data_IF_246962947555
#
_entry.id   IF_246962947555
#
_cell.length_a   1.000
_cell.length_b   1.000
_cell.length_c   1.000
_cell.angle_alpha   90.00
_cell.angle_beta   90.00
_cell.angle_gamma   90.00
#
_symmetry.space_group_name_H-M   'P 1'
#
loop_
_entity.id
_entity.type
_entity.pdbx_description
1 polymer ?
#
# COMPACT_ATOMS: atom_id res chain seq x y z
N UNK A 1 -0.70 -8.52 -23.92
CA UNK A 1 -0.99 -9.73 -23.58
C UNK A 1 -2.10 -10.29 -24.64
N UNK A 2 -1.50 -11.81 -24.94
CA UNK A 2 -2.12 -12.38 -25.51
C UNK A 2 -3.16 -12.91 -24.42
N UNK A 3 -4.91 -12.15 -24.05
CA UNK A 3 -5.61 -12.82 -23.63
C UNK A 3 -6.57 -14.14 -24.08
N UNK A 4 -6.55 -13.93 -24.91
CA UNK A 4 -7.33 -15.36 -25.65
C UNK A 4 -6.32 -16.40 -25.11
N UNK A 5 -5.03 -16.88 -25.46
CA UNK A 5 -4.51 -18.12 -24.74
C UNK A 5 -4.46 -17.84 -23.18
N UNK A 6 -4.30 -16.82 -22.86
CA UNK A 6 -4.51 -16.47 -20.81
C UNK A 6 -5.76 -17.54 -21.10
N UNK A 7 -6.92 -17.07 -20.96
CA UNK A 7 -7.92 -17.78 -20.94
C UNK A 7 -7.65 -19.08 -21.15
N UNK A 8 -7.36 -19.74 -21.97
CA UNK A 8 -7.16 -21.44 -21.92
C UNK A 8 -6.53 -21.67 -20.65
N UNK A 9 -5.10 -20.82 -20.50
CA UNK A 9 -4.12 -21.26 -19.35
C UNK A 9 -4.65 -21.28 -17.54
N UNK A 10 -5.75 -20.13 -17.65
CA UNK A 10 -5.71 -19.76 -16.28
C UNK A 10 -7.30 -19.19 -16.49
N UNK A 11 -8.05 -20.14 -15.55
CA UNK A 11 -9.64 -20.20 -14.96
C UNK A 11 -9.65 -20.37 -13.44
N UNK A 12 -11.09 -19.63 -13.29
CA UNK A 12 -11.20 -19.48 -11.71
C UNK A 12 -11.22 -21.35 -10.59
N UNK A 13 -11.32 -22.44 -11.24
CA UNK A 13 -10.85 -23.43 -11.10
C UNK A 13 -9.68 -23.86 -10.78
N UNK A 14 -9.30 -23.65 -11.80
CA UNK A 14 -7.41 -23.87 -11.34
C UNK A 14 -6.83 -22.60 -10.29
N UNK A 15 -7.41 -21.54 -10.12
CA UNK A 15 -7.23 -20.63 -8.89
C UNK A 15 -7.84 -21.47 -7.65
N UNK A 16 -8.58 -21.94 -7.64
CA UNK A 16 -9.25 -22.41 -6.70
C UNK A 16 -8.44 -23.38 -5.85
N UNK A 17 -8.01 -24.40 -6.62
CA UNK A 17 -7.01 -24.94 -5.76
C UNK A 17 -5.44 -24.84 -5.97
N UNK A 18 -5.33 -23.57 -6.47
CA UNK A 18 -3.90 -22.94 -6.30
C UNK A 18 -3.16 -23.30 -4.92
N UNK A 19 -1.89 -23.87 -4.73
CA UNK A 19 -1.36 -23.44 -2.85
C UNK A 19 -1.07 -22.42 -2.89
N UNK A 20 -0.29 -21.29 -4.02
CA UNK A 20 0.24 -20.80 -3.59
C UNK A 20 -0.43 -19.42 -3.20
N UNK A 21 0.15 -18.49 -1.96
CA UNK A 21 -0.78 -17.85 -1.77
C UNK A 21 0.51 -16.43 -1.35
N UNK A 22 0.46 -16.36 -2.92
CA UNK A 22 1.57 -15.04 -3.42
C UNK A 22 1.13 -14.18 -4.70
N UNK A 23 1.29 -12.99 -4.92
CA UNK A 23 1.43 -12.27 -5.96
C UNK A 23 1.72 -13.28 -7.30
N UNK A 24 2.30 -14.74 -7.19
CA UNK A 24 2.82 -15.50 -8.02
C UNK A 24 1.64 -16.12 -8.47
N UNK A 25 0.98 -16.82 -7.92
CA UNK A 25 -0.09 -17.17 -8.11
C UNK A 25 -1.21 -16.66 -9.27
N UNK A 26 -0.58 -15.90 -10.05
CA UNK A 26 -1.33 -15.24 -11.23
C UNK A 26 -0.37 -14.96 -12.15
N UNK A 27 0.72 -15.96 -12.08
CA UNK A 27 1.70 -15.73 -13.39
C UNK A 27 1.42 -15.85 -14.54
N UNK A 28 0.50 -16.33 -14.86
CA UNK A 28 0.32 -16.04 -16.41
C UNK A 28 -0.66 -14.52 -16.69
N UNK A 29 -0.50 -14.15 -15.69
CA UNK A 29 -0.82 -12.48 -16.09
C UNK A 29 0.68 -11.63 -15.63
N UNK A 30 1.43 -12.04 -15.50
CA UNK A 30 2.67 -11.39 -15.26
C UNK A 30 3.38 -11.42 -16.40
N UNK A 31 4.50 -10.55 -16.56
CA UNK A 31 4.90 -10.62 -17.78
C UNK A 31 6.63 -11.10 -17.41
N UNK A 32 6.36 -12.58 -16.81
CA UNK A 32 7.52 -13.33 -16.43
C UNK A 32 7.73 -14.80 -17.79
N UNK A 33 8.65 -14.76 -17.66
CA UNK A 33 9.05 -16.72 -18.67
C UNK A 33 8.83 -17.39 -17.69
N UNK A 34 8.20 -18.76 -18.33
CA UNK A 34 7.61 -19.63 -17.73
C UNK A 34 8.64 -19.78 -16.61
N UNK A 35 9.96 -20.09 -17.27
CA UNK A 35 11.37 -20.80 -16.55
C UNK A 35 11.94 -19.94 -15.39
N UNK A 36 11.48 -18.61 -15.31
CA UNK A 36 11.71 -17.81 -14.22
C UNK A 36 11.36 -18.13 -13.02
N UNK A 37 12.15 -18.45 -12.03
CA UNK A 37 11.73 -19.20 -10.41
C UNK A 37 11.10 -17.47 -9.58
N UNK A 38 9.92 -17.81 -8.82
CA UNK A 38 9.59 -16.56 -7.96
C UNK A 38 10.25 -16.22 -6.87
N UNK A 39 10.56 -14.82 -6.95
CA UNK A 39 11.83 -14.24 -5.83
C UNK A 39 11.50 -15.35 -4.40
N UNK A 40 12.36 -15.48 -3.47
CA UNK A 40 11.78 -16.17 -2.22
C UNK A 40 11.00 -15.61 -1.21
N UNK A 41 10.89 -14.20 -1.23
CA UNK A 41 10.22 -13.56 -0.27
C UNK A 41 8.45 -13.79 -0.82
N UNK A 42 7.82 -14.34 0.32
CA UNK A 42 6.16 -14.59 -0.19
C UNK A 42 5.54 -12.99 0.20
N UNK A 43 5.60 -12.56 -1.16
CA UNK A 43 4.73 -11.26 -1.25
C UNK A 43 3.29 -11.60 -1.98
N UNK A 44 2.71 -10.28 -1.66
CA UNK A 44 0.93 -10.39 -1.78
C UNK A 44 0.40 -11.66 -1.56
N UNK A 45 -0.77 -11.50 -1.61
CA UNK A 45 -2.13 -12.32 -1.11
C UNK A 45 -2.32 -11.33 0.61
N UNK A 46 -2.42 -10.92 0.50
CA UNK A 46 -2.52 -10.18 2.01
C UNK A 46 -4.07 -10.30 2.58
N UNK A 47 -4.00 -10.01 3.62
CA UNK A 47 -5.54 -10.02 4.37
C UNK A 47 -6.45 -8.92 3.35
N UNK A 48 -7.33 -9.41 3.33
CA UNK A 48 -8.74 -8.63 3.13
C UNK A 48 -9.89 -8.81 3.94
N UNK A 49 -9.95 -8.01 5.06
CA UNK A 49 -10.58 -7.62 6.23
C UNK A 49 -12.20 -7.32 6.10
N UNK A 50 -13.17 -7.84 6.29
CA UNK A 50 -14.84 -7.23 6.66
C UNK A 50 -14.63 -6.40 7.49
N UNK A 51 -14.41 -5.02 7.54
CA UNK A 51 -14.20 -4.06 8.23
C UNK A 51 -15.88 -3.62 9.22
N UNK A 52 -16.98 -4.16 9.09
CA UNK A 52 -18.20 -3.96 9.90
C UNK A 52 -18.13 -2.71 10.61
N UNK A 53 -17.52 -2.73 11.63
CA UNK A 53 -17.46 -1.34 12.52
C UNK A 53 -17.36 -0.19 11.75
N UNK A 54 -16.59 -0.30 10.83
CA UNK A 54 -16.03 0.62 10.21
C UNK A 54 -16.71 1.01 9.02
N UNK A 55 -17.54 0.52 8.50
CA UNK A 55 -18.45 0.52 7.50
C UNK A 55 -19.58 0.92 8.27
N UNK A 56 -20.00 0.53 9.68
CA UNK A 56 -21.49 1.26 10.64
C UNK A 56 -20.51 3.08 10.77
N UNK A 57 -19.95 2.71 11.07
CA UNK A 57 -19.63 4.36 11.36
C UNK A 57 -19.28 5.51 10.33
N UNK A 58 -19.59 4.81 8.66
CA UNK A 58 -18.97 5.13 7.58
C UNK A 58 -20.58 5.54 6.84
N UNK A 59 -21.35 4.77 7.72
CA UNK A 59 -23.22 4.90 7.09
C UNK A 59 -23.14 4.11 5.58
N UNK A 60 -22.01 2.67 5.52
CA UNK A 60 -22.01 1.92 4.56
C UNK A 60 -22.21 0.62 4.49
N UNK A 61 -23.21 -0.42 3.56
CA UNK A 61 -23.26 -1.69 3.67
C UNK A 61 -22.22 -2.19 4.12
N UNK A 62 -21.13 -2.32 2.85
CA UNK A 62 -20.17 -3.12 3.28
C UNK A 62 -18.52 -2.54 2.89
N UNK A 63 -17.92 -2.38 3.58
CA UNK A 63 -16.29 -1.96 3.88
C UNK A 63 -15.21 -3.49 3.81
N UNK A 64 -14.72 -3.33 2.83
CA UNK A 64 -13.48 -4.59 2.91
C UNK A 64 -12.06 -3.27 3.20
N UNK A 65 -11.03 -4.11 4.15
CA UNK A 65 -9.85 -3.28 3.92
C UNK A 65 -8.26 -4.17 3.86
N UNK A 66 -8.34 -4.46 2.68
CA UNK A 66 -6.89 -4.47 2.29
C UNK A 66 -5.97 -4.08 2.15
N UNK A 67 -5.03 -4.47 3.32
CA UNK A 67 -3.79 -4.54 4.34
C UNK A 67 -2.55 -5.14 3.34
N UNK A 68 -2.27 -4.44 2.94
CA UNK A 68 -0.90 -4.24 2.15
C UNK A 68 0.52 -4.03 3.23
N UNK A 69 0.48 -3.51 4.47
CA UNK A 69 1.06 -3.08 5.16
C UNK A 69 1.95 -4.65 6.07
N UNK A 70 1.21 -5.45 5.70
CA UNK A 70 1.78 -6.86 6.19
C UNK A 70 2.82 -7.67 4.93
N UNK A 71 2.65 -7.31 3.85
CA UNK A 71 3.79 -7.68 3.44
C UNK A 71 5.61 -7.67 3.89
N UNK A 72 6.21 -8.73 3.67
CA UNK A 72 7.57 -8.75 4.14
C UNK A 72 8.43 -7.41 4.53
N UNK A 73 8.34 -6.48 3.85
CA UNK A 73 8.80 -5.29 4.22
C UNK A 73 8.14 -4.41 4.84
N UNK A 74 7.21 -5.06 4.82
CA UNK A 74 5.79 -3.98 5.37
C UNK A 74 5.27 -2.34 4.60
N UNK A 75 5.09 -2.94 3.37
CA UNK A 75 4.42 -2.24 2.28
C UNK A 75 4.11 -2.74 0.84
N UNK A 76 3.04 -2.56 0.20
CA UNK A 76 2.56 -2.83 -1.41
C UNK A 76 4.01 -2.43 -2.19
N UNK A 77 4.73 -1.73 -1.32
CA UNK A 77 5.69 -2.00 -2.85
C UNK A 77 6.97 -3.13 -3.30
N UNK A 78 6.61 -4.15 -1.85
CA UNK A 78 6.97 -5.76 -2.53
C UNK A 78 6.61 -6.28 -3.06
N UNK A 79 5.71 -5.67 -3.61
CA UNK A 79 5.20 -6.39 -5.37
C UNK A 79 5.38 -6.12 -6.36
N UNK A 80 5.97 -4.82 -6.50
CA UNK A 80 6.83 -3.76 -7.31
C UNK A 80 8.42 -4.23 -7.02
N UNK A 81 8.52 -4.82 -6.25
CA UNK A 81 10.53 -5.03 -6.08
C UNK A 81 10.42 -6.70 -6.38
N UNK A 82 9.33 -6.96 -6.02
CA UNK A 82 9.15 -9.09 -6.14
C UNK A 82 9.42 -9.01 -7.95
N UNK A 83 8.61 -8.36 -8.80
CA UNK A 83 8.54 -8.28 -9.87
C UNK A 83 9.81 -7.82 -10.53
N UNK A 84 10.61 -6.71 -9.94
CA UNK A 84 11.69 -6.36 -10.17
C UNK A 84 12.92 -7.01 -10.45
N UNK A 85 12.98 -7.80 -9.48
CA UNK A 85 13.84 -8.73 -8.74
C UNK A 85 13.93 -10.04 -9.93
N UNK A 86 12.78 -10.73 -10.19
CA UNK A 86 12.22 -11.46 -10.92
C UNK A 86 12.84 -11.24 -12.62
N UNK A 87 12.31 -9.95 -12.80
CA UNK A 87 13.16 -9.31 -14.59
C UNK A 87 14.42 -9.11 -14.46
N UNK A 88 14.96 -8.61 -13.19
CA UNK A 88 16.22 -8.62 -13.07
C UNK A 88 16.80 -10.32 -13.44
N UNK A 89 16.60 -11.29 -12.42
CA UNK A 89 16.68 -12.31 -12.71
C UNK A 89 17.21 -12.98 -14.04
N UNK A 90 15.81 -13.05 -14.70
CA UNK A 90 15.88 -13.14 -16.01
C UNK A 90 16.66 -12.33 -17.24
N UNK A 91 16.94 -11.03 -17.03
CA UNK A 91 18.10 -10.65 -17.55
C UNK A 91 19.67 -10.52 -17.25
N UNK A 92 19.72 -11.65 -16.18
CA UNK A 92 21.39 -12.19 -15.88
C UNK A 92 21.77 -11.33 -15.11
N UNK A 93 20.96 -10.34 -14.28
CA UNK A 93 21.89 -9.07 -13.90
C UNK A 93 21.99 -9.56 -12.42
N UNK A 94 23.16 -8.56 -11.74
CA UNK A 94 23.53 -9.51 -10.33
C UNK A 94 23.64 -8.39 -9.83
N UNK A 95 23.37 -7.21 -9.92
CA UNK A 95 23.32 -5.90 -9.25
C UNK A 95 21.66 -4.77 -9.45
N UNK A 96 21.02 -4.59 -8.62
CA UNK A 96 20.25 -4.25 -8.71
C UNK A 96 20.05 -2.68 -8.07
N UNK A 97 19.52 -1.58 -8.47
CA UNK A 97 19.56 -0.60 -7.94
C UNK A 97 18.60 0.13 -7.92
N UNK A 98 18.72 1.31 -7.12
CA UNK A 98 17.30 2.46 -7.02
C UNK A 98 17.93 3.81 -6.10
N UNK A 99 17.45 5.10 -6.29
CA UNK A 99 16.87 6.20 -5.52
C UNK A 99 15.58 6.64 -5.10
N UNK A 100 15.68 5.90 -3.57
CA UNK A 100 14.43 6.22 -2.74
C UNK A 100 15.07 5.95 -1.29
N UNK A 101 14.46 6.64 -0.46
CA UNK A 101 14.80 6.58 1.08
C UNK A 101 13.55 6.28 1.62
N UNK A 102 12.38 5.75 1.04
CA UNK A 102 10.90 5.28 1.71
C UNK A 102 10.85 3.66 1.31
N UNK A 103 9.62 3.40 1.18
CA UNK A 103 9.16 2.18 1.64
C UNK A 103 9.71 1.40 0.27
N UNK A 104 9.93 2.41 -1.28
CA UNK A 104 10.47 1.59 -2.84
C UNK A 104 11.77 1.02 -2.10
N UNK A 105 12.99 1.44 -1.38
CA UNK A 105 14.21 1.19 -1.12
C UNK A 105 14.21 -0.34 -0.26
N UNK A 106 13.43 -0.05 0.69
CA UNK A 106 12.96 -1.13 1.62
C UNK A 106 12.22 -1.93 1.05
N UNK A 107 11.93 -2.31 0.47
CA UNK A 107 11.19 -3.16 -0.15
C UNK A 107 12.29 -3.73 -1.35
N UNK A 108 12.93 -3.03 -1.99
CA UNK A 108 13.98 -3.22 -2.84
C UNK A 108 15.25 -4.13 -2.12
N UNK A 109 15.37 -3.68 -1.30
CA UNK A 109 17.04 -4.33 -0.16
C UNK A 109 16.18 -5.70 0.02
N UNK A 110 14.97 -5.84 1.18
CA UNK A 110 13.74 -6.94 1.52
C UNK A 110 14.13 -8.40 0.20
N UNK A 111 13.60 -7.75 -1.13
CA UNK A 111 13.68 -8.39 -2.01
C UNK A 111 14.91 -9.30 -2.32
N UNK A 112 15.89 -8.25 -2.99
CA UNK A 112 17.15 -8.44 -3.36
C UNK A 112 17.88 -9.40 -2.69
N UNK A 113 17.89 -8.71 -1.36
CA UNK A 113 18.82 -10.01 -0.20
C UNK A 113 17.91 -11.51 -0.17
N UNK A 114 17.06 -11.57 -0.15
CA UNK A 114 16.41 -13.00 -0.63
C UNK A 114 16.50 -13.76 -1.35
N UNK A 115 17.07 -12.41 -2.33
CA UNK A 115 17.32 -13.61 -3.68
C UNK A 115 18.64 -13.86 -3.94
N UNK A 116 19.54 -13.68 -3.45
CA UNK A 116 20.71 -13.08 -3.21
C UNK A 116 21.57 -12.48 -4.05
N UNK A 117 21.00 -11.34 -4.24
CA UNK A 117 20.93 -10.35 -5.11
C UNK A 117 22.04 -9.17 -5.12
N UNK A 118 22.65 -8.46 -5.35
CA UNK A 118 23.84 -7.10 -4.65
C UNK A 118 22.51 -6.08 -4.99
N UNK A 119 22.57 -5.56 -4.09
CA UNK A 119 21.85 -3.96 -3.91
C UNK A 119 22.36 -2.74 -3.60
N UNK A 120 22.41 -1.71 -4.83
CA UNK A 120 22.67 -0.27 -4.54
C UNK A 120 21.84 0.80 -4.27
N UNK A 121 21.23 1.93 -3.18
CA UNK A 121 20.70 2.17 -2.84
C UNK A 121 21.20 3.60 -2.78
N UNK A 122 20.52 4.74 -3.59
CA UNK A 122 21.22 6.23 -3.78
C UNK A 122 20.72 6.79 -2.58
N UNK A 123 20.85 7.74 -1.71
CA UNK A 123 19.99 8.13 -0.61
C UNK A 123 20.08 9.87 -0.67
N UNK A 124 19.40 10.72 -0.18
CA UNK A 124 20.30 12.00 0.12
C UNK A 124 20.94 11.88 1.88
N UNK A 125 21.84 12.77 1.67
CA UNK A 125 22.58 13.05 3.31
C UNK A 125 21.65 13.01 4.75
N UNK A 126 20.41 13.53 4.22
CA UNK A 126 19.72 14.14 5.13
C UNK A 126 18.54 13.15 5.29
N UNK A 127 18.70 11.57 5.05
CA UNK A 127 17.83 10.84 4.78
C UNK A 127 17.66 10.30 6.18
N UNK A 128 16.32 10.05 6.69
CA UNK A 128 16.37 9.90 8.14
C UNK A 128 16.98 8.14 8.31
N UNK A 129 17.86 8.24 9.73
CA UNK A 129 18.59 7.16 9.87
C UNK A 129 17.91 6.00 10.32
N UNK A 130 16.92 5.93 11.03
CA UNK A 130 16.24 4.74 10.93
C UNK A 130 16.00 4.05 9.72
N UNK A 131 15.60 4.64 8.50
CA UNK A 131 14.69 4.30 7.37
C UNK A 131 16.57 3.68 6.46
N UNK A 132 17.77 4.25 7.09
CA UNK A 132 18.78 3.88 5.85
C UNK A 132 18.94 2.32 6.77
N UNK A 133 19.37 2.71 7.87
CA UNK A 133 19.66 1.43 8.82
C UNK A 133 18.69 0.00 8.50
N UNK A 134 17.23 0.26 8.26
CA UNK A 134 16.58 -0.80 7.76
C UNK A 134 17.32 -1.58 6.20
N UNK A 135 18.05 -0.09 5.30
CA UNK A 135 18.42 -1.02 4.09
C UNK A 135 19.82 -1.74 4.64
N UNK A 136 20.58 -0.99 5.42
CA UNK A 136 21.98 -1.55 5.66
C UNK A 136 21.91 -3.25 6.20
N UNK A 137 20.62 -3.02 7.24
CA UNK A 137 20.02 -4.28 7.82
C UNK A 137 19.99 -5.53 6.92
N UNK A 138 19.01 -5.41 5.74
CA UNK A 138 19.20 -5.75 4.41
C UNK A 138 20.35 -6.10 3.37
N UNK A 139 21.52 -5.88 3.98
CA UNK A 139 22.96 -5.91 3.37
C UNK A 139 22.99 -4.96 2.03
N UNK A 140 21.96 -4.17 1.59
CA UNK A 140 22.08 -2.99 1.01
C UNK A 140 23.08 -2.14 1.09
N UNK A 141 24.11 -1.90 -0.05
CA UNK A 141 24.95 -0.63 0.09
C UNK A 141 24.61 0.59 -0.31
N UNK A 142 24.28 1.50 0.85
CA UNK A 142 24.00 2.75 0.70
C UNK A 142 24.62 3.72 0.71
N UNK A 143 24.43 4.45 -0.43
CA UNK A 143 25.33 5.39 -1.00
C UNK A 143 24.43 7.03 -0.34
N UNK A 144 25.16 7.72 0.32
CA UNK A 144 24.37 9.01 1.00
C UNK A 144 25.34 10.11 0.45
N UNK A 145 24.20 10.26 -0.72
CA UNK A 145 24.83 11.81 -1.58
C UNK A 145 24.49 13.23 -0.67
N UNK A 146 25.16 14.14 -0.81
CA UNK A 146 25.35 15.12 -0.51
C UNK A 146 25.10 16.05 -1.67
N UNK A 147 23.99 15.96 -1.74
CA UNK A 147 22.81 16.83 -2.19
C UNK A 147 21.44 16.87 -2.17
N UNK A 148 20.57 17.64 -3.45
CA UNK A 148 19.11 17.22 -3.13
C UNK A 148 18.70 16.25 -3.46
N UNK A 149 17.00 15.71 -3.33
CA UNK A 149 16.44 14.31 -3.63
C UNK A 149 16.96 14.40 -5.23
N UNK A 150 16.68 15.86 -6.00
CA UNK A 150 16.84 15.57 -7.61
C UNK A 150 18.39 14.98 -8.16
N UNK A 151 19.27 15.51 -7.55
CA UNK A 151 20.48 15.23 -7.69
C UNK A 151 20.98 14.13 -7.19
N UNK A 152 20.65 13.34 -6.22
CA UNK A 152 20.88 11.89 -5.85
C UNK A 152 20.15 10.96 -6.69
N UNK A 153 18.85 11.19 -7.32
CA UNK A 153 18.00 10.31 -8.47
C UNK A 153 18.89 10.40 -9.96
N UNK A 154 19.55 11.60 -9.95
CA UNK A 154 20.29 11.90 -11.23
C UNK A 154 21.67 11.15 -11.46
N UNK A 155 21.86 11.02 -10.03
CA UNK A 155 23.50 10.54 -9.84
C UNK A 155 23.17 9.16 -10.04
N UNK A 156 22.01 8.63 -9.30
CA UNK A 156 21.73 6.99 -9.43
C UNK A 156 21.87 6.73 -10.71
N UNK A 157 20.94 7.30 -11.87
CA UNK A 157 20.96 7.17 -13.02
C UNK A 157 21.99 6.75 -13.88
N UNK A 158 22.80 8.16 -13.46
CA UNK A 158 24.27 7.85 -14.51
C UNK A 158 25.22 6.34 -13.69
N UNK A 159 25.00 5.83 -12.76
CA UNK A 159 25.51 5.17 -12.17
C UNK A 159 25.22 3.63 -12.31
N UNK A 160 23.64 3.75 -12.48
CA UNK A 160 22.88 2.90 -13.15
C UNK A 160 23.21 2.40 -14.81
N UNK A 161 23.45 3.60 -15.62
CA UNK A 161 23.30 3.50 -16.54
C UNK A 161 25.31 3.09 -16.88
N UNK A 162 26.33 3.71 -16.06
CA UNK A 162 27.44 3.22 -16.25
C UNK A 162 28.19 1.90 -16.25
N UNK A 163 27.55 1.43 -15.23
CA UNK A 163 27.81 -0.15 -14.80
C UNK A 163 26.74 -1.07 -15.03
N UNK A 164 26.07 -1.03 -15.62
CA UNK A 164 24.76 -1.93 -16.49
C UNK A 164 24.15 -2.35 -14.90
N UNK A 165 23.96 -1.72 -14.32
CA UNK A 165 23.14 -2.50 -13.01
C UNK A 165 21.18 -2.19 -13.80
N UNK A 166 20.62 -3.26 -12.92
CA UNK A 166 19.17 -3.31 -13.37
C UNK A 166 18.57 -2.13 -12.68
N UNK A 167 17.98 -1.39 -13.24
CA UNK A 167 17.06 0.12 -12.91
C UNK A 167 15.98 -0.71 -12.31
N UNK A 168 15.64 -0.17 -10.41
CA UNK A 168 14.27 -0.23 -10.53
C UNK A 168 13.71 0.79 -9.61
N UNK A 169 14.39 2.02 -10.43
CA UNK A 169 13.25 3.27 -10.13
C UNK A 169 11.98 3.32 -10.83
N UNK A 170 11.18 4.06 -9.86
CA UNK A 170 9.55 4.33 -10.52
C UNK A 170 9.28 4.99 -11.56
N UNK A 171 8.55 4.70 -12.18
CA UNK A 171 8.51 5.34 -14.11
C UNK A 171 9.35 4.98 -15.14
N UNK A 172 10.40 4.40 -14.46
CA UNK A 172 11.46 4.28 -15.89
C UNK A 172 11.37 2.39 -15.78
N UNK A 173 10.70 1.44 -14.79
CA UNK A 173 11.10 0.52 -15.02
C UNK A 173 9.42 -0.14 -15.02
N UNK A 174 9.08 -0.48 -16.36
CA UNK A 174 7.48 -0.65 -16.41
C UNK A 174 6.75 -1.66 -15.91
N UNK A 175 7.79 -2.72 -15.37
CA UNK A 175 7.59 -4.09 -14.65
C UNK A 175 7.16 -3.55 -13.12
N UNK A 176 7.46 -2.73 -12.87
CA UNK A 176 7.05 -2.21 -11.58
C UNK A 176 5.54 -2.24 -10.95
N UNK A 177 4.41 -1.43 -12.46
CA UNK A 177 3.21 -1.65 -12.62
C UNK A 177 2.44 -2.81 -12.63
N UNK A 178 3.16 -3.90 -12.99
CA UNK A 178 2.64 -5.24 -13.13
C UNK A 178 3.33 -6.05 -12.24
N UNK A 179 3.51 -5.81 -11.08
CA UNK A 179 3.57 -5.99 -10.08
C UNK A 179 2.53 -5.62 -8.83
N UNK A 180 2.09 -4.54 -9.07
CA UNK A 180 1.40 -3.75 -8.27
C UNK A 180 0.70 -4.30 -8.63
N UNK A 181 -0.26 -4.39 -10.44
CA UNK A 181 -1.46 -4.96 -10.43
C UNK A 181 -2.28 -6.01 -9.74
N UNK A 182 -1.12 -7.01 -9.49
CA UNK A 182 -1.52 -7.93 -8.28
C UNK A 182 -2.53 -8.00 -7.20
N UNK A 183 -2.33 -6.53 -6.77
CA UNK A 183 -3.56 -6.16 -5.32
C UNK A 183 -5.05 -6.20 -6.05
N UNK A 184 -4.81 -5.82 -7.40
CA UNK A 184 -6.66 -5.69 -7.63
C UNK A 184 -7.14 -6.99 -8.11
N UNK A 185 -6.06 -8.25 -8.79
CA UNK A 185 -5.97 -9.56 -8.67
C UNK A 185 -6.77 -10.01 -7.92
N UNK A 186 -5.92 -9.68 -6.40
CA UNK A 186 -6.14 -10.66 -5.23
C UNK A 186 -7.50 -10.24 -4.69
N UNK A 187 -8.21 -9.16 -4.86
CA UNK A 187 -9.35 -8.38 -3.88
C UNK A 187 -10.16 -8.92 -4.90
N UNK A 188 -10.24 -9.03 -6.41
CA UNK A 188 -11.89 -9.85 -6.91
C UNK A 188 -11.79 -11.16 -6.55
N UNK A 189 -10.21 -11.83 -6.82
CA UNK A 189 -10.75 -13.09 -5.96
C UNK A 189 -10.82 -13.50 -4.64
N UNK A 190 -10.19 -13.18 -3.77
CA UNK A 190 -10.74 -12.90 -2.24
C UNK A 190 -12.52 -12.51 -1.87
N UNK A 191 -13.02 -11.66 -3.23
CA UNK A 191 -14.38 -10.85 -2.67
C UNK A 191 -15.32 -12.19 -3.55
N UNK A 192 -14.55 -13.32 -3.84
CA UNK A 192 -15.21 -14.47 -4.80
C UNK A 192 -15.65 -14.28 -6.11
N UNK A 193 -14.98 -13.33 -6.60
CA UNK A 193 -15.26 -12.71 -8.02
C UNK A 193 -16.15 -11.53 -8.17
N UNK A 194 -16.51 -10.85 -7.03
CA UNK A 194 -17.96 -10.06 -7.02
C UNK A 194 -16.87 -8.75 -6.79
N UNK A 195 -17.35 -7.75 -7.65
CA UNK A 195 -17.01 -6.67 -8.20
C UNK A 195 -17.33 -5.36 -7.30
N UNK A 196 -16.94 -5.07 -6.37
CA UNK A 196 -16.94 -3.83 -5.61
C UNK A 196 -17.72 -2.81 -6.49
N UNK A 197 -18.46 -1.68 -5.77
CA UNK A 197 -18.48 -0.59 -6.40
C UNK A 197 -17.21 0.31 -6.52
N UNK A 198 -16.64 0.79 -5.28
CA UNK A 198 -15.28 1.47 -5.42
C UNK A 198 -14.15 0.89 -4.56
N UNK A 199 -13.37 1.04 -5.11
CA UNK A 199 -11.96 0.45 -4.70
C UNK A 199 -10.88 1.70 -4.15
N UNK A 200 -10.85 2.02 -2.74
CA UNK A 200 -10.30 3.66 -2.45
C UNK A 200 -8.73 3.16 -2.22
N UNK A 201 -7.89 4.12 -2.97
CA UNK A 201 -6.41 3.89 -2.69
C UNK A 201 -5.77 5.54 -2.67
N UNK A 202 -4.38 5.13 -1.57
CA UNK A 202 -3.80 6.33 -1.98
C UNK A 202 -2.79 6.85 -3.07
N UNK A 203 -3.03 7.86 -3.15
CA UNK A 203 -1.94 7.98 -4.68
C UNK A 203 -1.27 9.08 -4.36
N UNK A 204 0.30 8.96 -4.85
CA UNK A 204 1.65 10.10 -5.27
C UNK A 204 1.83 9.80 -6.47
N UNK A 205 2.82 9.08 -6.88
CA UNK A 205 3.23 8.94 -7.93
C UNK A 205 2.32 8.82 -9.32
N UNK A 206 1.31 8.12 -9.02
CA UNK A 206 0.20 7.61 -9.75
C UNK A 206 0.49 5.86 -10.11
N UNK A 207 1.94 5.42 -9.80
CA UNK A 207 2.20 3.70 -10.26
C UNK A 207 1.28 3.04 -10.03
N UNK A 208 1.15 3.04 -8.62
CA UNK A 208 -0.74 1.92 -7.63
C UNK A 208 -1.50 1.88 -8.20
N UNK A 209 -2.11 3.23 -8.42
CA UNK A 209 -3.66 3.27 -9.12
C UNK A 209 -3.59 2.80 -10.21
N UNK A 210 -2.62 2.92 -10.98
CA UNK A 210 -2.44 2.65 -12.77
C UNK A 210 -2.22 1.10 -12.81
N UNK A 211 -1.28 0.48 -12.08
CA UNK A 211 -1.62 -1.04 -11.60
C UNK A 211 -2.52 -1.96 -11.47
N UNK A 212 -3.32 -1.62 -10.31
CA UNK A 212 -4.15 -1.89 -9.79
C UNK A 212 -5.64 -1.83 -10.69
N UNK A 213 -5.78 -0.82 -11.78
CA UNK A 213 -6.15 -0.21 -12.91
C UNK A 213 -6.38 -1.18 -13.65
N UNK A 214 -4.79 -1.57 -14.17
CA UNK A 214 -4.23 -2.62 -14.97
C UNK A 214 -5.00 -4.10 -14.66
N UNK A 215 -4.89 -4.63 -13.35
CA UNK A 215 -4.66 -5.48 -13.34
C UNK A 215 -6.67 -6.05 -13.35
N UNK A 216 -7.30 -4.98 -12.96
CA UNK A 216 -8.80 -5.10 -13.03
C UNK A 216 -9.13 -5.42 -14.40
N UNK A 217 -8.44 -4.91 -15.27
CA UNK A 217 -8.93 -4.59 -16.52
C UNK A 217 -8.10 -6.31 -17.51
N UNK A 218 -7.41 -6.30 -17.14
CA UNK A 218 -6.76 -7.64 -17.10
C UNK A 218 -7.95 -9.13 -17.07
N UNK A 219 -8.74 -8.79 -15.95
CA UNK A 219 -9.38 -9.92 -15.23
C UNK A 219 -10.87 -9.52 -16.11
N UNK A 220 -11.22 -8.06 -16.10
CA UNK A 220 -11.80 -8.40 -17.67
C UNK A 220 -11.83 -8.83 -18.45
N UNK A 221 -10.66 -8.31 -19.12
CA UNK A 221 -10.56 -9.32 -20.60
C UNK A 221 -10.40 -10.56 -20.80
N UNK A 222 -9.76 -11.17 -19.92
CA UNK A 222 -10.18 -12.97 -19.63
C UNK A 222 -11.61 -13.08 -19.40
N UNK A 223 -12.50 -12.41 -18.83
CA UNK A 223 -14.18 -12.57 -18.45
C UNK A 223 -14.17 -13.14 -17.04
N UNK A 224 -12.85 -12.92 -15.93
CA UNK A 224 -13.08 -12.99 -14.85
C UNK A 224 -14.63 -12.19 -14.10
N UNK A 225 -14.32 -10.93 -14.61
CA UNK A 225 -15.48 -10.55 -14.10
C UNK A 225 -16.10 -9.35 -14.93
N UNK A 226 -17.56 -9.15 -14.62
CA UNK A 226 -18.40 -8.52 -15.85
C UNK A 226 -18.67 -7.13 -15.75
N UNK A 227 -18.19 -6.32 -14.67
CA UNK A 227 -17.79 -5.20 -14.86
C UNK A 227 -16.63 -4.54 -13.96
N UNK A 228 -16.04 -3.31 -14.22
CA UNK A 228 -15.23 -2.77 -13.92
C UNK A 228 -16.02 -2.12 -12.22
N UNK A 229 -14.80 -1.68 -11.51
CA UNK A 229 -15.43 -0.48 -10.37
C UNK A 229 -15.00 0.86 -10.60
N UNK A 230 -15.32 1.29 -9.99
CA UNK A 230 -15.04 2.80 -10.00
C UNK A 230 -13.62 3.06 -8.74
N UNK A 231 -12.81 3.61 -9.15
CA UNK A 231 -11.93 3.94 -8.09
C UNK A 231 -11.91 5.00 -7.55
N UNK A 232 -11.13 5.64 -6.42
CA UNK A 232 -11.15 6.68 -5.75
C UNK A 232 -9.65 6.81 -5.43
N UNK A 233 -9.54 8.22 -6.33
CA UNK A 233 -8.03 8.40 -5.77
C UNK A 233 -7.73 9.63 -4.52
N UNK A 234 -7.54 8.97 -3.77
CA UNK A 234 -7.05 9.89 -2.83
C UNK A 234 -6.08 10.46 -2.51
N UNK A 235 -5.50 11.68 -2.43
CA UNK A 235 -4.15 12.97 -2.31
C UNK A 235 -4.57 13.55 -1.03
N UNK A 236 -3.14 13.91 -0.37
CA UNK A 236 -3.40 14.72 0.82
C UNK A 236 -3.40 16.27 -0.09
N UNK A 237 -3.79 17.18 0.59
CA UNK A 237 -4.20 18.33 0.22
C UNK A 237 -3.22 19.28 -0.18
N UNK A 238 -2.06 19.32 0.41
CA UNK A 238 -0.56 19.87 0.54
C UNK A 238 0.36 19.32 -0.50
N UNK A 239 -0.44 17.97 -1.44
CA UNK A 239 0.09 17.62 -2.45
C UNK A 239 -0.60 16.84 -3.36
N UNK A 240 -1.88 17.58 -4.53
CA UNK A 240 -2.54 16.49 -5.09
C UNK A 240 -2.66 17.28 -6.36
N UNK A 241 -1.36 16.93 -7.21
CA UNK A 241 -1.51 17.57 -8.83
C UNK A 241 -2.66 16.87 -9.70
N UNK A 242 -2.38 15.19 -9.44
CA UNK A 242 -3.43 14.38 -9.94
C UNK A 242 -4.87 14.58 -10.22
N UNK A 243 -5.32 14.91 -8.81
CA UNK A 243 -6.51 14.89 -8.45
C UNK A 243 -7.17 16.52 -8.70
N UNK A 244 -6.00 17.49 -8.76
CA UNK A 244 -6.53 18.82 -9.49
C UNK A 244 -6.45 19.05 -10.91
N UNK A 245 -5.63 18.08 -11.60
CA UNK A 245 -6.16 18.07 -12.81
C UNK A 245 -7.43 17.35 -13.33
N UNK A 246 -7.95 16.36 -12.66
CA UNK A 246 -9.06 15.81 -12.56
C UNK A 246 -10.38 17.04 -12.48
N UNK A 247 -10.21 17.53 -11.37
CA UNK A 247 -11.26 18.60 -11.00
C UNK A 247 -11.41 19.68 -11.71
N UNK A 248 -10.32 20.15 -12.34
CA UNK A 248 -10.17 21.42 -12.85
C UNK A 248 -9.97 21.09 -14.17
N UNK A 249 -10.30 20.06 -15.19
CA UNK A 249 -10.06 19.48 -16.42
C UNK A 249 -8.52 20.12 -17.35
N UNK A 250 -7.79 21.07 -15.99
CA UNK A 250 -6.76 21.08 -17.34
C UNK A 250 -5.62 20.01 -17.07
N UNK A 251 -4.35 19.99 -17.95
CA UNK A 251 -3.03 19.32 -17.58
C UNK A 251 -2.80 19.55 -15.92
N UNK A 252 -2.24 18.85 -15.53
CA UNK A 252 -1.19 18.52 -14.14
C UNK A 252 -0.35 19.43 -14.37
N UNK A 253 -0.08 19.84 -13.03
CA UNK A 253 1.37 20.86 -13.13
C UNK A 253 2.11 20.83 -11.65
N UNK A 254 3.60 20.51 -11.59
CA UNK A 254 4.06 20.52 -10.51
C UNK A 254 3.71 21.31 -9.30
N UNK A 255 3.65 20.39 -8.57
CA UNK A 255 2.94 21.14 -7.08
C UNK A 255 4.13 20.80 -5.99
N UNK A 256 4.43 21.76 -4.46
CA UNK A 256 5.04 21.75 -3.76
C UNK A 256 4.31 20.68 -2.70
N UNK A 257 5.25 20.30 -2.20
CA UNK A 257 4.91 18.90 -0.76
C UNK A 257 5.25 19.12 0.10
N UNK A 258 3.57 19.64 0.92
CA UNK A 258 3.76 20.05 1.87
C UNK A 258 2.40 19.00 2.47
N UNK A 259 3.14 17.77 3.24
CA UNK A 259 2.02 16.90 3.94
C UNK A 259 3.25 15.93 4.64
N UNK A 260 2.46 15.37 5.89
CA UNK A 260 3.35 14.10 6.62
C UNK A 260 3.27 13.07 6.19
N UNK A 261 2.63 13.08 5.06
CA UNK A 261 1.85 11.55 4.07
C UNK A 261 3.14 11.78 3.24
N UNK A 262 4.36 11.02 4.00
CA UNK A 262 5.95 11.58 3.18
C UNK A 262 5.76 10.11 1.75
N UNK A 263 5.38 9.17 1.58
CA UNK A 263 5.37 8.06 0.66
C UNK A 263 4.43 8.62 -0.30
N UNK A 264 3.35 9.58 -0.25
CA UNK A 264 2.79 10.06 -1.61
C UNK A 264 2.99 11.61 -1.54
N UNK A 265 3.96 12.17 -0.88
CA UNK A 265 4.03 13.79 -1.14
C UNK A 265 5.02 13.63 -2.62
N UNK A 266 4.54 13.71 -3.57
CA UNK A 266 5.06 13.81 -5.21
C UNK A 266 4.41 14.94 -5.88
N UNK A 267 5.08 15.92 -5.70
CA UNK A 267 4.64 17.38 -6.57
C UNK A 267 5.08 16.59 -8.00
N UNK A 268 6.06 15.71 -8.46
CA UNK A 268 5.92 15.59 -9.91
C UNK A 268 6.02 14.22 -10.13
N UNK A 269 4.46 13.63 -10.07
CA UNK A 269 3.92 12.55 -10.50
C UNK A 269 4.60 11.99 -12.20
N UNK A 270 5.24 11.15 -11.89
CA UNK A 270 6.27 10.20 -12.82
C UNK A 270 5.36 9.26 -13.80
N UNK A 271 4.51 8.94 -12.99
CA UNK A 271 3.54 8.13 -14.19
C UNK A 271 1.69 8.43 -14.21
N UNK A 272 1.86 10.08 -14.29
CA UNK A 272 0.81 11.28 -14.41
C UNK A 272 -0.50 10.67 -15.76
N UNK A 273 0.02 10.29 -16.37
CA UNK A 273 -1.01 9.66 -17.96
C UNK A 273 -1.54 8.86 -17.36
N UNK A 274 -0.85 7.23 -16.67
CA UNK A 274 -1.35 6.27 -16.65
C UNK A 274 -2.36 6.45 -15.55
N UNK A 275 -2.23 7.01 -14.13
CA UNK A 275 -2.93 7.77 -13.42
C UNK A 275 -4.21 8.40 -13.38
N UNK A 276 -3.94 9.37 -14.15
CA UNK A 276 -4.96 10.07 -14.87
C UNK A 276 -6.36 8.95 -15.83
N UNK A 277 -5.82 8.50 -16.60
CA UNK A 277 -6.22 7.81 -17.63
C UNK A 277 -7.42 6.28 -16.59
N UNK A 278 -6.34 6.30 -15.61
CA UNK A 278 -6.90 5.07 -15.01
C UNK A 278 -8.06 5.47 -14.24
N UNK A 279 -8.14 6.95 -13.47
CA UNK A 279 -9.29 7.89 -12.60
C UNK A 279 -10.60 7.89 -14.16
N UNK A 280 -10.06 8.50 -14.92
CA UNK A 280 -10.82 8.73 -16.27
C UNK A 280 -11.64 7.50 -16.62
N UNK A 281 -10.69 6.56 -17.05
CA UNK A 281 -11.55 5.79 -17.29
C UNK A 281 -12.32 4.89 -16.21
N UNK A 282 -12.28 4.33 -15.39
CA UNK A 282 -13.36 3.93 -14.19
C UNK A 282 -14.43 4.60 -13.91
N UNK A 283 -14.50 5.94 -14.69
CA UNK A 283 -15.61 7.06 -14.31
C UNK A 283 -15.30 7.27 -12.69
N UNK A 284 -14.04 7.52 -12.26
CA UNK A 284 -13.60 7.71 -10.55
C UNK A 284 -14.00 8.62 -10.04
N UNK A 285 -13.78 8.96 -8.60
CA UNK A 285 -13.71 9.91 -7.73
C UNK A 285 -12.37 10.20 -7.45
N UNK A 286 -12.21 11.72 -7.33
CA UNK A 286 -10.71 12.04 -6.78
C UNK A 286 -11.03 12.61 -5.39
N UNK A 287 -10.60 13.01 -4.49
CA UNK A 287 -10.76 13.70 -2.90
C UNK A 287 -9.54 13.74 -2.63
N UNK A 288 -9.40 15.14 -2.17
CA UNK A 288 -8.14 15.49 -1.24
C UNK A 288 -8.23 15.84 0.11
N UNK A 289 -7.56 15.23 1.16
CA UNK A 289 -7.75 15.10 2.56
C UNK A 289 -6.33 16.17 3.34
N UNK A 290 -6.74 16.47 3.93
CA UNK A 290 -5.79 17.07 5.08
C UNK A 290 -5.03 16.24 5.87
N UNK A 291 -4.00 16.95 6.48
CA UNK A 291 -3.37 16.01 7.31
C UNK A 291 -4.09 15.32 8.67
N UNK A 292 -4.83 16.09 9.29
CA UNK A 292 -5.75 16.06 10.18
C UNK A 292 -6.70 14.85 10.09
N UNK A 293 -7.03 14.81 8.50
CA UNK A 293 -8.09 14.02 8.10
C UNK A 293 -7.24 12.61 7.91
N UNK A 294 -5.93 12.43 7.42
CA UNK A 294 -5.07 11.41 7.55
C UNK A 294 -5.01 11.02 8.61
N UNK A 295 -4.51 11.48 9.67
CA UNK A 295 -4.40 11.01 10.96
C UNK A 295 -5.59 10.93 11.63
N UNK A 296 -6.76 11.43 11.35
CA UNK A 296 -8.13 10.78 11.92
C UNK A 296 -8.35 9.01 11.82
N UNK A 297 -8.21 9.34 10.41
CA UNK A 297 -8.34 8.09 9.75
C UNK A 297 -7.78 6.61 9.65
N UNK A 298 -6.08 6.82 10.45
CA UNK A 298 -4.91 5.81 10.66
C UNK A 298 -5.28 5.61 12.52
N UNK A 299 -6.20 6.43 13.27
CA UNK A 299 -6.98 5.87 14.24
C UNK A 299 -8.30 5.41 14.21
N UNK A 300 -9.09 5.94 13.34
CA UNK A 300 -10.07 5.27 13.20
C UNK A 300 -9.94 3.73 12.32
N UNK A 301 -9.09 3.45 11.52
CA UNK A 301 -9.00 1.92 11.19
C UNK A 301 -8.33 1.85 12.53
N UNK A 302 -7.00 1.61 13.34
CA UNK A 302 -6.84 1.23 14.26
C UNK A 302 -7.78 0.57 15.04
N UNK A 303 -9.15 1.42 15.46
CA UNK A 303 -10.15 1.42 16.61
C UNK A 303 -11.35 0.36 16.04
N UNK A 304 -11.14 0.64 14.93
CA UNK A 304 -12.38 -0.56 14.29
C UNK A 304 -12.29 -1.60 13.81
N UNK A 305 -10.89 -1.91 13.12
CA UNK A 305 -10.44 -3.12 12.32
C UNK A 305 -8.87 -4.18 12.43
N UNK A 306 -8.43 -2.82 13.63
CA UNK A 306 -7.15 -3.25 13.80
C UNK A 306 -5.72 -3.28 12.93
N UNK A 307 -6.20 -2.41 11.72
CA UNK A 307 -5.22 -1.98 10.84
C UNK A 307 -4.24 -0.74 11.25
N UNK A 308 -3.22 -1.12 11.23
CA UNK A 308 -2.25 -0.08 11.93
C UNK A 308 -1.54 0.40 10.60
N UNK A 309 -1.92 1.58 9.78
CA UNK A 309 -1.30 1.98 8.29
C UNK A 309 0.04 3.30 9.06
N UNK A 310 0.70 3.31 7.87
CA UNK A 310 1.08 4.56 7.67
C UNK A 310 -0.11 6.04 7.28
N UNK A 311 0.70 6.74 7.08
CA UNK A 311 -0.13 8.29 6.91
C UNK A 311 -0.64 7.86 5.66
N UNK A 312 0.27 7.78 4.53
CA UNK A 312 0.47 8.16 3.23
C UNK A 312 -0.28 6.41 2.96
N UNK A 313 -0.17 5.13 3.63
CA UNK A 313 -0.67 4.16 3.34
C UNK A 313 -2.78 4.31 3.71
N UNK A 314 -2.77 5.37 4.77
CA UNK A 314 -4.18 5.30 5.20
C UNK A 314 -5.39 6.51 4.41
N UNK A 315 -4.26 7.27 3.37
CA UNK A 315 -4.94 8.27 2.92
C UNK A 315 -5.99 7.93 2.26
N UNK A 316 -5.99 7.24 1.23
CA UNK A 316 -7.35 5.88 0.70
C UNK A 316 -8.41 6.06 1.62
N UNK A 317 -8.54 5.97 2.77
CA UNK A 317 -9.53 5.29 3.61
C UNK A 317 -9.99 6.95 4.33
N UNK A 318 -9.57 7.73 4.95
CA UNK A 318 -9.43 9.36 4.80
C UNK A 318 -10.49 9.75 3.83
N UNK A 319 -10.05 9.43 2.63
CA UNK A 319 -10.76 9.99 0.95
C UNK A 319 -12.48 9.46 1.10
N UNK A 320 -12.54 8.31 1.30
CA UNK A 320 -13.63 7.19 1.40
C UNK A 320 -14.49 7.77 2.64
N UNK A 321 -13.79 8.01 3.92
CA UNK A 321 -14.57 8.85 4.65
C UNK A 321 -14.99 9.98 4.56
N UNK A 322 -14.33 11.11 3.74
CA UNK A 322 -14.28 12.02 3.71
C UNK A 322 -16.28 11.94 2.43
N UNK A 323 -15.77 11.35 1.35
CA UNK A 323 -16.88 10.98 0.68
C UNK A 323 -18.05 10.29 0.87
N UNK A 324 -18.46 10.02 2.05
CA UNK A 324 -19.17 9.44 2.56
C UNK A 324 -19.86 10.76 3.64
N UNK A 325 -19.18 11.38 4.16
CA UNK A 325 -19.15 12.44 4.74
C UNK A 325 -20.19 13.40 4.04
N UNK A 326 -19.52 13.83 2.63
CA UNK A 326 -19.99 14.18 1.26
C UNK A 326 -21.64 13.74 0.75
N UNK A 327 -22.02 12.56 1.19
CA UNK A 327 -22.57 11.85 0.87
C UNK A 327 -23.00 11.24 -0.96
N UNK A 328 -21.48 11.50 -0.82
CA UNK A 328 -20.96 11.14 -2.45
C UNK A 328 -21.07 9.33 -2.82
N UNK A 329 -21.05 9.08 -1.57
CA UNK A 329 -21.05 7.05 -1.54
C UNK A 329 -21.88 6.85 -1.06
N UNK A 330 -23.19 5.50 -2.14
CA UNK A 330 -24.66 5.82 -1.21
C UNK A 330 -24.40 4.11 -0.31
N UNK A 331 -25.51 4.39 0.42
CA UNK A 331 -25.21 3.78 1.77
C UNK A 331 -24.86 2.28 1.58
N UNK A 332 -25.74 1.79 0.07
CA UNK A 332 -25.92 0.43 0.23
C UNK A 332 -24.52 -0.21 -0.81
N UNK A 333 -23.80 0.63 -0.96
CA UNK A 333 -22.17 -0.02 -2.05
C UNK A 333 -21.46 -0.32 -0.82
N UNK A 334 -20.63 -1.47 -1.74
CA UNK A 334 -19.32 -2.31 -1.12
C UNK A 334 -18.45 -1.45 -1.72
N UNK A 335 -17.51 -1.12 -0.83
CA UNK A 335 -16.27 -0.47 -0.79
C UNK A 335 -14.72 -1.25 -0.71
N UNK A 336 -14.02 -0.97 -0.92
CA UNK A 336 -12.78 -1.70 -0.70
C UNK A 336 -11.52 -0.41 -0.31
N UNK A 337 -11.30 -0.83 0.85
CA UNK A 337 -9.97 0.63 0.94
C UNK A 337 -8.50 -0.28 1.05
N UNK A 338 -7.61 0.34 0.06
CA UNK A 338 -5.95 -0.56 0.45
C UNK A 338 -5.40 0.41 1.09
N UNK A 339 -4.62 0.31 2.26
CA UNK A 339 -3.42 0.06 3.30
C UNK A 339 -2.77 -0.28 2.75
N UNK A 340 -1.58 0.74 2.18
CA UNK A 340 -0.59 0.69 1.31
C UNK A 340 0.19 0.65 2.30
N UNK A 341 0.80 0.61 3.59
CA UNK A 341 1.65 0.66 4.39
C UNK A 341 1.86 0.41 5.77
N UNK A 342 2.74 0.07 6.34
CA UNK A 342 2.43 -0.17 7.74
C UNK A 342 3.22 1.27 8.62
N UNK A 343 2.00 1.36 9.36
CA UNK A 343 2.28 2.35 10.78
C UNK A 343 3.68 2.55 11.64
N UNK A 344 4.22 1.47 11.36
CA UNK A 344 6.04 1.54 12.17
C UNK A 344 6.59 1.84 10.72
N UNK A 345 6.28 2.35 10.22
CA UNK A 345 7.16 3.02 8.90
C UNK A 345 7.25 4.43 9.51
N UNK A 346 6.49 5.23 10.22
CA UNK A 346 5.83 6.37 10.42
C UNK A 346 5.87 6.57 12.08
N UNK A 347 6.53 5.83 12.86
CA UNK A 347 6.22 5.76 14.52
C UNK A 347 5.70 7.96 14.94
N UNK A 348 6.62 8.41 14.07
CA UNK A 348 6.72 10.09 14.85
C UNK A 348 5.36 10.72 14.87
N UNK A 349 4.67 10.29 13.06
CA UNK A 349 3.58 10.65 12.98
C UNK A 349 2.59 9.83 13.83
N UNK A 350 2.15 8.19 14.11
CA UNK A 350 1.57 7.32 15.14
C UNK A 350 1.31 8.35 16.40
N UNK A 351 2.58 8.62 17.06
CA UNK A 351 2.59 8.80 18.30
C UNK A 351 1.78 10.31 18.25
N UNK A 352 2.45 11.21 17.28
CA UNK A 352 1.22 12.62 17.16
C UNK A 352 0.06 12.62 17.03
N UNK A 353 -0.22 11.17 16.61
CA UNK A 353 -1.75 11.24 16.17
C UNK A 353 -2.20 10.52 17.45
N UNK A 354 -1.84 10.27 18.12
CA UNK A 354 -2.36 8.99 19.42
C UNK A 354 -2.53 9.97 20.58
N UNK A 355 -1.05 10.78 20.84
CA UNK A 355 -0.83 11.41 22.08
C UNK A 355 0.10 10.59 23.21
N UNK A 356 0.25 10.88 24.31
CA UNK A 356 1.46 10.36 25.24
C UNK A 356 0.94 9.14 26.17
N UNK A 357 1.44 7.97 26.61
CA UNK A 357 0.96 7.20 27.53
C UNK A 357 0.33 7.88 29.01
N UNK A 358 -0.28 7.73 29.34
CA UNK A 358 -0.42 7.90 30.61
C UNK A 358 0.68 7.51 31.79
N UNK A 359 1.13 7.85 31.96
CA UNK A 359 2.46 7.53 32.89
C UNK A 359 2.40 7.73 34.56
N UNK A 360 2.17 7.05 35.14
CA UNK A 360 2.20 6.81 36.63
C UNK A 360 3.36 6.08 37.07
N UNK A 361 3.73 6.13 38.72
CA UNK A 361 4.71 5.33 39.00
C UNK A 361 3.77 4.01 39.74
N UNK A 362 4.63 2.71 39.88
CA UNK A 362 4.14 1.65 40.11
C UNK A 362 3.54 1.42 41.47
N UNK A 363 2.30 1.74 41.55
CA UNK A 363 1.28 2.41 42.98
C UNK A 363 -0.09 2.15 42.45
N UNK A 364 -0.37 1.46 42.98
CA UNK A 364 -2.76 1.49 43.10
C UNK A 364 -3.14 2.46 43.39
N UNK A 365 -2.86 3.27 43.95
CA UNK A 365 -3.48 4.63 44.65
C UNK A 365 -3.26 5.88 43.49
N UNK A 366 -2.05 5.31 42.55
CA UNK A 366 -1.93 6.77 41.79
C UNK A 366 -2.38 6.23 40.07
N UNK A 367 -2.61 4.83 39.91
CA UNK A 367 -3.65 4.37 38.94
C UNK A 367 -5.12 4.58 38.96
N UNK A 368 -5.70 4.46 40.46
CA UNK A 368 -6.70 5.18 40.46
C UNK A 368 -7.21 6.45 40.31
N UNK A 369 -6.19 7.31 40.47
CA UNK A 369 -6.56 9.08 40.59
C UNK A 369 -6.17 9.21 39.11
N UNK A 370 -5.49 8.43 38.21
CA UNK A 370 -5.33 8.44 36.83
C UNK A 370 -6.43 8.18 35.93
N UNK A 371 -7.02 7.26 36.36
CA UNK A 371 -8.46 7.42 35.94
C UNK A 371 -9.48 8.04 35.92
N UNK A 372 -10.06 8.26 37.29
CA UNK A 372 -10.68 9.35 38.06
C UNK A 372 -10.43 10.37 37.30
N UNK A 373 -8.99 11.41 37.43
CA UNK A 373 -8.39 12.22 36.51
C UNK A 373 -8.54 12.60 35.20
N UNK A 374 -9.17 11.47 34.57
CA UNK A 374 -9.07 11.07 32.78
C UNK A 374 -10.09 10.82 32.30
N UNK A 375 -11.30 10.53 33.39
CA UNK A 375 -12.93 10.34 33.22
C UNK A 375 -12.62 8.84 32.47
N UNK A 376 -11.75 8.08 33.27
CA UNK A 376 -11.92 6.42 32.76
C UNK A 376 -12.63 6.22 34.22
N UNK A 377 -13.50 5.09 33.86
CA UNK A 377 -14.11 4.07 35.16
C UNK A 377 -13.50 2.91 34.15
N UNK A 378 -12.81 1.87 35.42
CA UNK A 378 -12.49 0.93 35.19
C UNK A 378 -13.90 -0.23 35.11
N UNK A 379 -13.43 -0.63 33.66
CA UNK A 379 -15.02 -2.03 33.64
C UNK A 379 -14.75 -2.77 34.60
N UNK A 380 -15.89 -2.62 35.84
CA UNK A 380 -15.87 -3.83 36.64
C UNK A 380 -16.52 -4.81 36.31
N UNK A 381 -15.48 -5.87 35.44
CA UNK A 381 -16.28 -7.42 35.18
C UNK A 381 -17.11 -7.94 36.08
N UNK A 382 -18.28 -7.94 36.58
CA UNK A 382 -18.61 -9.33 37.82
C UNK A 382 -18.60 -10.57 36.76
N UNK A 383 -16.83 -10.93 37.39
CA UNK A 383 -16.76 -12.35 37.06
C UNK A 383 -18.75 -13.13 37.72
N UNK A 384 -19.64 -13.40 36.60
CA UNK A 384 -20.59 -14.83 36.94
C UNK A 384 -19.82 -16.27 37.54
N UNK A 385 -19.31 -16.11 38.62
CA UNK A 385 -18.68 -17.55 39.02
C UNK A 385 -19.60 -18.74 38.27
N UNK A 386 -18.86 -19.00 37.37
CA UNK A 386 -19.23 -20.26 36.82
C UNK A 386 -19.30 -21.48 37.48
N UNK A 387 -19.75 -22.56 38.24
CA UNK A 387 -19.37 -23.13 38.88
C UNK A 387 -18.59 -24.49 38.62
N UNK A 388 -17.62 -24.58 39.21
CA UNK A 388 -16.22 -25.55 38.65
C UNK A 388 -17.41 -26.99 38.40
N UNK A 389 -17.68 -27.17 37.07
CA UNK A 389 -17.71 -29.00 36.92
C UNK A 389 -16.31 -29.76 37.33
N UNK A 390 -16.55 -30.36 38.89
CA UNK A 390 -15.49 -31.75 38.92
C UNK A 390 -15.04 -32.65 37.60
N UNK A 391 -14.28 -32.01 37.13
CA UNK A 391 -13.96 -33.45 36.33
C UNK A 391 -13.16 -34.93 37.20
N UNK A 392 -14.03 -35.85 37.30
CA UNK A 392 -13.77 -36.61 37.89
C UNK A 392 -12.51 -37.74 37.09
N UNK A 393 -11.67 -37.92 37.18
CA UNK A 393 -10.65 -38.72 36.64
C UNK A 393 -10.96 -40.12 36.35
#
# INVERSE_FOLDING_TARGET
>A
YDYDYIKTQLTKEKLAVRRDNSMWRYRELLPVEESTPAPPLRVGWSPLYEAERLAEQLGIAHLYVKDDGVNPTASLKDRASSMAVAKATEAGAKVIACSSTGNAASSLAGNAAAAGMQTYIFVPSRAPKGKVAQLMTFGATVISVQGSYEETFELSKQAIEKWGWYNRNAAINPYLSEGKKTVGLEIMEQLDWKVPDYIAISVGDGCTIAGLWKGLKDLHAIGFIDRLPRLISAQAEGCCPLNRSIETGEPWHPMEENTLADSIAVGVPRNADKALMAIRESNGLVVNVSDEEIMAAQKLLGRTCGVFGEPAGVTGAAGLKKLCEQGKIAPDATVVAVVTGNGLKDVANAIAACGEPISIPSDMERLLTAFEGNGMSAPVIKCKKTPRKKCSF
#
